data_IF_614173269118
#
_entry.id   IF_614173269118
#
_cell.length_a   1.000
_cell.length_b   1.000
_cell.length_c   1.000
_cell.angle_alpha   90.00
_cell.angle_beta   90.00
_cell.angle_gamma   90.00
#
_symmetry.space_group_name_H-M   'P 1'
#
loop_
_entity.id
_entity.type
_entity.pdbx_description
1 polymer ?
#
# COMPACT_ATOMS: atom_id res chain seq x y z
N UNK A 1 19.85 -19.51 -3.07
CA UNK A 1 18.93 -19.95 -4.07
C UNK A 1 19.46 -18.71 -5.22
N UNK A 2 19.36 -18.82 -6.70
CA UNK A 2 19.43 -17.70 -7.45
C UNK A 2 18.66 -16.16 -7.18
N UNK A 3 18.61 -15.57 -7.69
CA UNK A 3 18.38 -14.24 -7.50
C UNK A 3 16.88 -13.85 -8.90
N UNK A 4 15.44 -13.79 -8.23
CA UNK A 4 14.89 -14.03 -9.48
C UNK A 4 14.71 -12.87 -10.30
N UNK A 5 14.47 -12.64 -11.52
CA UNK A 5 14.40 -11.51 -12.76
C UNK A 5 13.11 -11.04 -12.32
N UNK A 6 13.56 -9.69 -11.67
CA UNK A 6 12.61 -8.33 -11.85
C UNK A 6 12.38 -7.70 -13.07
N UNK A 7 11.18 -7.50 -13.52
CA UNK A 7 10.67 -6.34 -14.60
C UNK A 7 9.87 -5.54 -13.83
N UNK A 8 10.39 -4.37 -14.30
CA UNK A 8 8.97 -3.00 -13.66
C UNK A 8 9.11 -2.37 -14.79
N UNK A 9 7.15 -1.97 -14.30
CA UNK A 9 6.26 -1.09 -15.89
C UNK A 9 6.39 0.46 -14.82
N UNK A 10 6.93 1.65 -15.26
CA UNK A 10 6.10 2.71 -14.62
C UNK A 10 7.94 3.31 -13.72
N UNK A 11 8.54 4.43 -14.20
CA UNK A 11 9.52 4.85 -14.18
C UNK A 11 9.28 6.23 -13.04
N UNK A 12 8.10 6.40 -12.42
CA UNK A 12 7.59 6.74 -11.48
C UNK A 12 8.04 6.95 -9.57
N UNK A 13 7.56 7.94 -9.34
CA UNK A 13 8.35 7.98 -7.74
C UNK A 13 7.89 6.37 -7.23
N UNK A 14 7.03 5.61 -6.92
CA UNK A 14 7.50 4.07 -6.27
C UNK A 14 8.30 2.94 -7.66
N UNK A 15 8.03 2.88 -8.53
CA UNK A 15 8.62 2.50 -9.71
C UNK A 15 10.44 2.75 -9.62
N UNK A 16 11.03 4.11 -9.26
CA UNK A 16 12.06 4.00 -9.03
C UNK A 16 12.52 3.80 -7.54
N UNK A 17 11.55 3.81 -6.69
CA UNK A 17 12.11 4.03 -4.89
C UNK A 17 12.30 1.99 -5.07
N UNK A 18 11.44 1.49 -5.54
CA UNK A 18 11.44 -0.23 -5.35
C UNK A 18 12.86 -0.65 -6.35
N UNK A 19 13.30 -0.12 -7.49
CA UNK A 19 13.96 -0.43 -8.51
C UNK A 19 15.41 0.01 -7.83
N UNK A 20 16.01 1.37 -6.66
CA UNK A 20 16.71 1.73 -5.84
C UNK A 20 16.61 0.79 -4.78
N UNK A 21 15.92 -0.16 -4.33
CA UNK A 21 15.88 -1.38 -3.13
C UNK A 21 16.12 -1.94 -3.98
N UNK A 22 15.94 -2.72 -5.01
CA UNK A 22 16.40 -3.76 -5.77
C UNK A 22 17.77 -3.87 -6.10
N UNK A 23 18.27 -2.80 -6.23
CA UNK A 23 19.99 -2.38 -6.60
C UNK A 23 20.98 -2.29 -5.27
N UNK A 24 20.34 -1.66 -4.25
CA UNK A 24 21.40 -1.37 -2.75
C UNK A 24 21.08 -2.68 -2.10
N UNK A 25 19.77 -3.15 -2.12
CA UNK A 25 19.56 -3.68 -0.76
C UNK A 25 19.10 -5.22 -0.76
N UNK A 26 18.59 -5.40 -1.91
CA UNK A 26 18.10 -6.98 -2.30
C UNK A 26 18.52 -7.57 -3.41
N UNK A 27 19.99 -7.52 -3.58
CA UNK A 27 20.78 -8.22 -5.15
C UNK A 27 20.84 -9.56 -4.84
N UNK A 28 20.91 -10.42 -3.61
CA UNK A 28 20.68 -11.78 -2.80
C UNK A 28 19.18 -12.10 -3.49
N UNK A 29 18.14 -11.41 -3.77
CA UNK A 29 16.77 -11.91 -3.55
C UNK A 29 16.18 -11.61 -5.26
N UNK A 30 16.57 -10.26 -5.55
CA UNK A 30 15.94 -9.86 -7.21
C UNK A 30 17.28 -9.53 -7.96
N UNK A 31 17.20 -9.99 -9.16
CA UNK A 31 18.05 -8.98 -10.05
C UNK A 31 16.71 -8.12 -11.23
N UNK A 32 16.95 -7.16 -11.34
CA UNK A 32 16.46 -6.09 -12.44
C UNK A 32 16.78 -6.14 -14.06
N UNK A 33 16.05 -6.81 -14.49
CA UNK A 33 16.20 -7.26 -15.54
C UNK A 33 15.34 -6.51 -17.57
N UNK A 34 14.52 -5.41 -16.41
CA UNK A 34 13.96 -4.93 -17.58
C UNK A 34 13.22 -3.63 -17.16
N UNK A 35 13.34 -2.19 -17.52
CA UNK A 35 12.34 -0.99 -17.12
C UNK A 35 11.68 -0.79 -17.99
N UNK A 36 10.20 -0.10 -18.02
CA UNK A 36 9.65 0.50 -19.01
C UNK A 36 8.85 1.53 -18.41
N UNK A 37 8.73 2.86 -19.33
CA UNK A 37 8.00 3.62 -18.94
C UNK A 37 7.09 4.15 -20.40
N UNK A 38 6.08 4.49 -20.38
CA UNK A 38 5.95 5.11 -21.95
C UNK A 38 6.63 6.52 -22.04
N UNK A 39 6.95 7.61 -20.64
CA UNK A 39 7.80 8.68 -20.76
C UNK A 39 8.70 9.02 -21.48
N UNK A 40 9.16 9.10 -22.51
CA UNK A 40 10.79 9.20 -22.53
C UNK A 40 11.59 10.43 -21.66
N UNK A 41 10.69 11.04 -21.01
CA UNK A 41 11.12 11.63 -20.54
C UNK A 41 11.84 11.12 -18.90
N UNK A 42 11.13 10.46 -18.60
CA UNK A 42 11.14 9.53 -17.35
C UNK A 42 12.31 8.51 -17.55
N UNK A 43 12.24 7.94 -18.72
CA UNK A 43 13.21 6.73 -18.89
C UNK A 43 14.74 7.61 -19.48
N UNK A 44 14.51 8.77 -20.19
CA UNK A 44 16.02 9.40 -19.84
C UNK A 44 16.63 10.03 -18.84
N UNK A 45 15.71 10.35 -17.88
CA UNK A 45 15.97 10.51 -16.54
C UNK A 45 16.46 9.61 -15.57
N UNK A 46 16.06 8.26 -15.59
CA UNK A 46 16.31 7.04 -14.89
C UNK A 46 17.45 6.33 -15.67
N UNK A 47 17.39 6.69 -16.90
CA UNK A 47 18.68 5.99 -17.63
C UNK A 47 20.35 7.03 -17.13
N UNK A 48 19.85 8.14 -17.13
CA UNK A 48 20.85 9.23 -16.45
C UNK A 48 21.34 8.63 -14.96
N UNK A 49 20.62 8.58 -14.12
CA UNK A 49 20.48 8.42 -12.67
C UNK A 49 21.30 7.08 -12.61
N UNK A 50 20.77 5.83 -13.21
CA UNK A 50 20.74 4.60 -13.16
C UNK A 50 21.40 4.04 -14.50
N UNK A 51 22.41 4.03 -14.69
CA UNK A 51 23.30 3.98 -15.87
C UNK A 51 23.00 2.14 -15.91
N UNK A 52 23.72 1.54 -15.17
CA UNK A 52 23.22 -0.11 -15.14
C UNK A 52 21.97 -0.90 -14.99
N UNK A 53 21.08 0.07 -14.98
CA UNK A 53 19.40 -0.53 -15.63
C UNK A 53 19.14 -0.77 -16.78
N UNK A 54 18.86 -2.09 -17.42
CA UNK A 54 18.46 -3.01 -18.63
C UNK A 54 17.07 -1.87 -18.92
N UNK A 55 16.61 -1.16 -19.89
CA UNK A 55 15.96 -0.72 -20.46
C UNK A 55 15.51 -0.91 -21.45
N UNK A 56 14.07 -1.15 -21.61
CA UNK A 56 13.75 -2.04 -23.02
C UNK A 56 12.82 -1.46 -23.50
N UNK A 57 12.35 -1.76 -24.94
CA UNK A 57 11.50 -1.04 -25.56
C UNK A 57 9.91 -0.49 -25.31
N UNK A 58 9.91 -1.66 -24.66
CA UNK A 58 8.46 -1.64 -24.76
C UNK A 58 7.66 -2.73 -23.22
N UNK A 59 6.50 -2.47 -22.70
CA UNK A 59 6.53 -3.28 -21.74
C UNK A 59 5.86 -4.83 -22.08
N UNK A 60 6.24 -5.36 -23.47
CA UNK A 60 5.89 -6.86 -23.82
C UNK A 60 7.50 -7.01 -23.28
N UNK A 61 8.55 -6.51 -24.09
CA UNK A 61 9.88 -6.60 -23.47
C UNK A 61 10.40 -6.87 -22.04
N UNK A 62 9.76 -5.94 -21.70
CA UNK A 62 10.02 -6.41 -19.84
C UNK A 62 9.11 -7.70 -19.49
N UNK A 63 8.29 -7.42 -19.94
CA UNK A 63 7.42 -9.50 -19.17
C UNK A 63 8.21 -9.94 -19.89
N UNK A 64 8.57 -10.56 -21.07
CA UNK A 64 9.42 -11.11 -21.47
C UNK A 64 11.05 -11.66 -21.20
N UNK A 65 11.34 -10.65 -20.34
CA UNK A 65 12.88 -11.01 -19.64
C UNK A 65 12.75 -10.89 -18.32
N UNK A 66 11.39 -11.51 -17.63
CA UNK A 66 11.61 -11.02 -15.92
C UNK A 66 10.53 -12.56 -15.70
N UNK A 67 10.89 -12.93 -14.26
CA UNK A 67 10.03 -14.43 -13.37
C UNK A 67 9.42 -13.34 -12.61
N UNK A 68 9.17 -11.82 -12.29
CA UNK A 68 7.85 -11.44 -12.21
C UNK A 68 7.89 -9.83 -12.56
N UNK A 69 6.96 -9.34 -12.64
CA UNK A 69 6.45 -8.06 -13.09
C UNK A 69 6.03 -7.20 -11.76
N UNK A 70 6.72 -6.25 -11.58
CA UNK A 70 6.17 -4.89 -10.86
C UNK A 70 5.86 -4.01 -11.47
N UNK A 71 4.34 -3.75 -11.36
CA UNK A 71 3.59 -2.76 -12.03
C UNK A 71 3.30 -1.86 -11.43
N UNK A 72 4.34 -0.75 -11.31
CA UNK A 72 4.10 1.09 -10.60
C UNK A 72 3.92 1.92 -11.43
N UNK A 73 2.87 1.37 -12.45
CA UNK A 73 2.41 2.56 -13.35
C UNK A 73 0.97 3.45 -12.67
N UNK A 74 0.08 4.09 -13.43
CA UNK A 74 -1.14 4.52 -13.07
C UNK A 74 -1.88 3.48 -12.83
N UNK A 75 -3.23 3.61 -11.87
CA UNK A 75 -4.15 2.71 -11.62
C UNK A 75 -4.62 2.16 -12.92
N UNK A 76 -4.64 3.33 -13.84
CA UNK A 76 -5.75 2.51 -14.93
C UNK A 76 -4.97 1.37 -15.71
N UNK A 77 -3.82 1.56 -15.71
CA UNK A 77 -3.04 0.51 -16.81
C UNK A 77 -2.85 -0.90 -15.73
N UNK A 78 -3.01 -1.10 -14.49
CA UNK A 78 -2.70 -2.17 -13.63
C UNK A 78 -3.18 -3.31 -14.12
N UNK A 79 -4.56 -3.93 -14.48
CA UNK A 79 -5.07 -5.24 -14.81
C UNK A 79 -4.70 -5.17 -16.18
N UNK A 80 -4.27 -4.37 -17.33
CA UNK A 80 -4.22 -4.99 -18.64
C UNK A 80 -2.19 -6.02 -18.55
N UNK A 81 -1.65 -4.96 -17.44
CA UNK A 81 -0.62 -5.55 -17.16
C UNK A 81 -0.42 -6.87 -16.54
N UNK A 82 -1.28 -6.47 -15.94
CA UNK A 82 -1.31 -8.04 -14.78
C UNK A 82 -1.88 -8.97 -15.56
N UNK A 83 -2.50 -9.15 -16.33
CA UNK A 83 -3.07 -10.26 -17.10
C UNK A 83 -2.66 -10.53 -18.36
N UNK A 84 -1.63 -9.49 -18.86
CA UNK A 84 -0.36 -9.98 -19.98
C UNK A 84 0.50 -10.73 -19.21
N UNK A 85 1.14 -10.10 -17.90
CA UNK A 85 2.20 -10.80 -17.36
C UNK A 85 1.62 -12.17 -17.17
N UNK A 86 0.43 -12.62 -16.57
CA UNK A 86 0.09 -13.94 -15.89
C UNK A 86 -0.18 -14.91 -17.17
N UNK A 87 -0.69 -14.02 -18.19
CA UNK A 87 -1.29 -15.12 -19.58
C UNK A 87 0.64 -15.53 -20.29
N UNK A 88 1.65 -14.93 -19.59
CA UNK A 88 2.44 -15.18 -20.37
C UNK A 88 3.69 -16.12 -18.38
N UNK A 89 2.70 -16.77 -18.35
CA UNK A 89 3.29 -17.17 -16.51
C UNK A 89 4.31 -16.20 -15.99
N UNK A 90 4.11 -15.47 -16.19
CA UNK A 90 5.02 -14.45 -15.03
C UNK A 90 4.56 -14.12 -13.33
N UNK A 91 4.90 -14.06 -12.73
CA UNK A 91 4.46 -13.66 -11.12
C UNK A 91 3.98 -12.24 -11.71
N UNK A 92 3.27 -11.87 -10.27
CA UNK A 92 2.84 -10.10 -10.36
C UNK A 92 2.86 -9.50 -9.12
N UNK A 93 3.12 -8.55 -9.10
CA UNK A 93 3.62 -7.53 -7.68
C UNK A 93 3.11 -6.10 -8.33
N UNK A 94 2.07 -5.78 -7.85
CA UNK A 94 0.90 -4.41 -8.21
C UNK A 94 0.79 -3.13 -7.53
N UNK A 95 1.19 -2.31 -7.65
CA UNK A 95 0.68 -1.09 -6.75
C UNK A 95 -0.83 -1.09 -6.89
N UNK A 96 -0.99 -0.61 -5.52
CA UNK A 96 -2.65 -0.18 -5.05
C UNK A 96 -2.90 1.28 -5.65
N UNK A 97 -4.51 0.73 -5.97
CA UNK A 97 -5.40 0.38 -5.88
C UNK A 97 -5.19 -0.95 -7.05
N UNK A 98 -5.41 -1.77 -6.83
CA UNK A 98 -6.04 -2.55 -8.06
C UNK A 98 -6.32 -2.45 -9.41
N UNK A 99 -7.44 -1.55 -9.55
CA UNK A 99 -7.58 -1.05 -10.56
C UNK A 99 -8.40 0.63 -10.00
N UNK A 100 -9.03 1.68 -11.02
CA UNK A 100 -9.71 2.57 -10.84
C UNK A 100 -11.41 1.79 -10.50
N UNK A 101 -11.79 0.90 -11.78
CA UNK A 101 -13.44 0.65 -11.62
C UNK A 101 -13.26 -0.76 -10.58
N UNK A 102 -13.66 -0.90 -9.75
CA UNK A 102 -14.26 -2.00 -8.44
C UNK A 102 -14.62 -3.13 -9.08
N UNK A 103 -15.83 -3.14 -10.58
CA UNK A 103 -16.05 -4.58 -10.85
C UNK A 103 -15.01 -5.49 -11.83
N UNK A 104 -14.22 -4.13 -12.23
CA UNK A 104 -12.64 -4.53 -12.93
C UNK A 104 -12.05 -5.38 -12.13
N UNK A 105 -11.64 -5.16 -11.32
CA UNK A 105 -10.70 -5.25 -9.32
C UNK A 105 -11.61 -6.72 -9.26
N UNK A 106 -12.62 -6.81 -8.73
CA UNK A 106 -13.72 -8.34 -8.98
C UNK A 106 -13.54 -9.18 -9.33
N UNK A 107 -13.79 -9.01 -10.83
CA UNK A 107 -13.85 -9.84 -11.91
C UNK A 107 -12.50 -10.17 -11.86
N UNK A 108 -10.90 -9.52 -12.31
CA UNK A 108 -9.73 -9.91 -11.71
C UNK A 108 -9.40 -10.81 -10.87
N UNK A 109 -9.54 -10.46 -9.93
CA UNK A 109 -9.51 -11.40 -8.28
C UNK A 109 -9.93 -12.84 -8.45
N UNK A 110 -10.86 -12.68 -8.53
CA UNK A 110 -11.88 -14.28 -9.61
C UNK A 110 -11.21 -14.88 -10.26
N UNK A 111 -10.63 -14.36 -11.46
CA UNK A 111 -10.01 -14.56 -12.30
C UNK A 111 -8.68 -15.41 -12.44
N UNK A 112 -7.45 -14.49 -11.19
CA UNK A 112 -6.36 -14.86 -10.84
C UNK A 112 -6.40 -15.83 -9.22
N UNK A 113 -7.22 -16.36 -9.49
CA UNK A 113 -7.50 -17.09 -7.72
C UNK A 113 -5.83 -18.57 -8.04
N UNK A 114 -5.40 -18.53 -7.33
CA UNK A 114 -4.07 -19.10 -7.19
C UNK A 114 -3.23 -19.10 -8.16
N UNK A 115 -3.19 -17.96 -8.63
CA UNK A 115 -2.00 -16.98 -9.28
C UNK A 115 -1.06 -16.54 -8.24
N UNK A 116 0.16 -16.39 -9.05
CA UNK A 116 1.35 -15.95 -8.09
C UNK A 116 1.19 -14.25 -8.38
N UNK A 117 0.18 -13.68 -7.41
CA UNK A 117 0.23 -12.63 -7.18
C UNK A 117 0.22 -11.87 -6.17
N UNK A 118 0.61 -10.60 -5.95
CA UNK A 118 0.63 -10.12 -4.59
C UNK A 118 0.37 -8.43 -4.86
N UNK A 119 -0.17 -7.67 -3.91
CA UNK A 119 -0.22 -5.98 -3.96
C UNK A 119 0.81 -5.48 -3.01
N UNK A 120 1.04 -4.30 -3.29
CA UNK A 120 1.85 -3.28 -2.54
C UNK A 120 1.50 -2.25 -1.51
N UNK A 121 1.37 -2.98 -0.21
CA UNK A 121 0.87 -2.41 0.59
C UNK A 121 2.54 -3.21 1.68
N UNK A 122 3.18 -1.72 1.60
CA UNK A 122 4.20 -1.52 2.52
C UNK A 122 4.38 -2.26 4.39
N UNK A 123 2.91 -1.91 4.65
CA UNK A 123 2.53 -2.67 6.30
C UNK A 123 2.77 -3.65 6.30
N UNK A 124 2.83 -4.72 4.89
CA UNK A 124 2.70 -6.15 5.25
C UNK A 124 3.98 -6.72 5.40
N UNK A 125 5.27 -5.65 5.22
CA UNK A 125 6.53 -6.51 5.49
C UNK A 125 7.31 -5.30 6.99
N UNK A 126 6.50 -4.26 7.76
CA UNK A 126 6.83 -3.59 8.07
C UNK A 126 6.96 -3.98 9.24
N UNK A 127 8.19 -3.79 10.19
CA UNK A 127 8.73 -4.54 11.85
C UNK A 127 7.85 -3.95 12.34
N UNK A 128 7.39 -2.65 12.74
CA UNK A 128 6.44 -2.17 13.41
C UNK A 128 5.19 -2.87 13.49
N UNK A 129 4.68 -3.41 12.43
CA UNK A 129 3.43 -3.60 12.56
C UNK A 129 3.78 -5.46 13.11
N UNK A 130 4.78 -6.31 12.75
CA UNK A 130 5.34 -7.47 13.82
C UNK A 130 5.32 -7.56 15.19
N UNK A 131 5.98 -5.99 15.64
CA UNK A 131 5.52 -5.45 16.98
C UNK A 131 4.33 -5.38 17.83
N UNK A 132 3.22 -5.01 16.96
CA UNK A 132 1.96 -4.91 17.16
C UNK A 132 1.06 -6.28 17.25
N UNK A 133 1.63 -6.83 16.17
CA UNK A 133 0.96 -8.67 16.43
C UNK A 133 1.44 -9.09 17.74
N UNK A 134 2.98 -9.07 17.59
CA UNK A 134 3.64 -10.05 19.08
C UNK A 134 3.17 -9.26 20.26
N UNK A 135 2.51 -8.13 20.41
CA UNK A 135 2.14 -6.96 21.62
C UNK A 135 0.47 -7.45 22.14
N UNK A 136 -0.18 -7.92 20.94
CA UNK A 136 -1.33 -8.37 20.87
C UNK A 136 -1.55 -10.01 21.27
N UNK A 137 -0.70 -10.93 20.49
CA UNK A 137 -0.64 -12.16 21.17
C UNK A 137 -0.02 -12.26 22.47
N UNK A 138 0.92 -11.27 22.96
CA UNK A 138 1.14 -11.32 24.69
C UNK A 138 0.18 -11.17 25.02
N UNK A 139 -0.86 -10.59 25.09
CA UNK A 139 -2.17 -10.24 25.59
C UNK A 139 -1.90 -8.87 25.96
N UNK A 140 -1.22 -7.70 25.53
CA UNK A 140 -0.87 -6.19 25.78
C UNK A 140 -2.42 -5.67 25.69
N UNK A 141 -3.37 -5.81 25.06
CA UNK A 141 -4.34 -5.17 25.03
C UNK A 141 -5.35 -5.50 25.75
N UNK A 142 -5.35 -6.77 26.15
CA UNK A 142 -6.23 -8.06 26.49
C UNK A 142 -7.64 -7.87 25.93
N UNK A 143 -8.88 -7.75 25.97
CA UNK A 143 -9.86 -7.73 25.18
C UNK A 143 -10.34 -6.63 24.78
N UNK A 144 -10.11 -6.55 23.29
CA UNK A 144 -10.14 -5.12 22.28
C UNK A 144 -11.50 -4.54 22.73
N UNK A 145 -11.37 -3.32 23.06
CA UNK A 145 -12.64 -2.39 23.49
C UNK A 145 -13.02 -1.32 22.42
N UNK A 146 -11.80 -0.63 21.68
CA UNK A 146 -11.74 0.78 20.87
C UNK A 146 -10.92 0.36 19.47
N UNK A 147 -10.60 0.63 18.43
CA UNK A 147 -10.14 1.15 17.35
C UNK A 147 -10.44 2.36 16.61
N UNK A 148 -8.95 3.19 17.14
CA UNK A 148 -9.07 4.52 16.11
C UNK A 148 -8.28 4.86 15.30
N UNK A 149 -8.31 4.90 14.19
CA UNK A 149 -7.69 5.31 13.04
C UNK A 149 -7.84 6.80 12.94
N UNK A 150 -7.09 7.50 12.85
CA UNK A 150 -6.65 9.20 12.20
C UNK A 150 -5.36 9.18 11.32
N UNK A 151 -5.87 10.00 10.35
CA UNK A 151 -4.84 10.17 9.25
C UNK A 151 -5.03 11.96 9.32
N UNK A 152 -4.08 12.62 9.51
CA UNK A 152 -4.07 14.72 8.73
C UNK A 152 -3.08 14.40 8.04
N UNK A 153 -3.30 15.88 7.03
CA UNK A 153 -1.91 16.00 6.41
C UNK A 153 -2.43 17.91 6.37
N UNK A 154 -0.82 18.38 6.60
CA UNK A 154 -1.11 20.05 6.61
C UNK A 154 -1.43 20.65 4.78
N UNK A 155 -1.53 19.73 4.25
CA UNK A 155 -1.85 19.87 2.69
C UNK A 155 -1.72 18.51 1.74
N UNK A 156 -2.87 18.71 0.56
CA UNK A 156 -2.62 17.80 -0.02
C UNK A 156 -3.04 18.08 -1.79
N UNK A 157 -1.86 17.53 -2.59
CA UNK A 157 -0.97 16.32 -2.22
C UNK A 157 0.20 16.99 -1.18
N UNK A 158 0.68 15.93 -0.59
CA UNK A 158 1.98 15.99 0.18
C UNK A 158 2.85 16.98 -0.93
N UNK A 159 3.65 17.57 0.16
CA UNK A 159 5.15 18.42 -0.85
C UNK A 159 6.29 17.32 -1.67
N UNK A 160 6.27 16.45 -1.08
CA UNK A 160 7.25 15.46 -2.29
C UNK A 160 6.55 15.19 -3.22
N UNK A 161 4.68 15.18 -3.07
CA UNK A 161 4.45 14.37 -4.49
C UNK A 161 3.83 15.43 -5.50
N UNK A 162 4.11 16.52 -5.30
CA UNK A 162 3.92 17.38 -6.34
C UNK A 162 3.84 17.07 -7.74
N UNK A 163 4.84 16.67 -8.10
CA UNK A 163 4.68 16.11 -9.21
C UNK A 163 3.93 15.00 -10.32
N UNK A 164 3.12 14.31 -8.79
CA UNK A 164 1.93 13.47 -9.05
C UNK A 164 0.79 14.05 -8.72
N UNK A 165 0.53 15.57 -8.30
CA UNK A 165 -0.59 16.43 -8.83
C UNK A 165 -2.01 16.24 -9.34
N UNK A 166 -0.99 15.92 -10.43
CA UNK A 166 -2.07 16.00 -11.90
C UNK A 166 -3.31 14.87 -11.81
N UNK A 167 -3.05 13.91 -11.13
CA UNK A 167 -3.46 12.58 -10.62
C UNK A 167 -3.82 12.48 -9.56
N UNK A 168 -3.03 12.39 -8.69
CA UNK A 168 -3.23 12.53 -7.30
C UNK A 168 -4.25 13.52 -6.11
N UNK A 169 -4.19 14.57 -6.98
CA UNK A 169 -5.84 15.25 -6.58
C UNK A 169 -6.58 15.11 -7.08
N UNK A 170 -6.89 14.04 -8.21
CA UNK A 170 -8.45 14.33 -8.73
C UNK A 170 -9.22 12.97 -7.67
N UNK A 171 -10.57 13.40 -8.29
CA UNK A 171 -11.41 12.26 -7.31
C UNK A 171 -11.47 11.45 -7.81
N UNK A 172 -11.62 11.08 -9.33
CA UNK A 172 -11.49 9.55 -9.85
C UNK A 172 -10.71 8.55 -9.55
N UNK A 173 -9.23 9.03 -9.28
CA UNK A 173 -8.45 8.41 -9.03
C UNK A 173 -7.47 8.58 -7.94
N UNK A 174 -7.67 9.63 -7.35
CA UNK A 174 -6.18 10.24 -6.39
C UNK A 174 -7.25 10.41 -5.13
N UNK A 175 -6.65 10.97 -4.16
CA UNK A 175 -7.07 11.25 -2.69
C UNK A 175 -6.53 10.69 -1.39
N UNK A 176 -6.58 11.29 -0.64
CA UNK A 176 -5.57 10.87 0.71
C UNK A 176 -6.17 9.30 1.08
N UNK A 177 -7.49 8.97 1.20
CA UNK A 177 -8.12 8.10 1.09
C UNK A 177 -7.60 6.76 0.54
N UNK A 178 -7.42 7.13 -0.44
CA UNK A 178 -6.83 6.08 -1.88
C UNK A 178 -5.78 5.51 -1.35
N UNK A 179 -4.79 6.79 -1.30
CA UNK A 179 -3.50 6.78 -1.06
C UNK A 179 -2.95 6.12 0.50
N UNK A 180 -3.53 6.88 1.31
CA UNK A 180 -3.10 6.38 3.04
C UNK A 180 -4.16 5.55 3.31
N UNK A 181 -5.31 6.29 3.93
CA UNK A 181 -6.31 5.60 4.33
C UNK A 181 -6.04 3.71 4.22
N UNK A 182 -6.70 3.60 3.12
CA UNK A 182 -6.06 2.15 2.82
C UNK A 182 -4.75 1.40 2.84
N UNK A 183 -4.06 2.03 3.55
CA UNK A 183 -3.05 1.11 4.73
C UNK A 183 -3.41 0.98 5.88
N UNK A 184 -4.06 2.13 6.20
CA UNK A 184 -4.58 1.64 7.92
C UNK A 184 -5.72 0.70 8.01
N UNK A 185 -6.42 0.65 6.78
CA UNK A 185 -7.62 -0.42 6.89
C UNK A 185 -7.35 -1.45 6.24
N UNK A 186 -6.01 -1.64 5.54
CA UNK A 186 -5.25 -3.14 5.40
C UNK A 186 -4.40 -3.14 6.93
N UNK A 187 -3.76 -2.59 7.55
CA UNK A 187 -3.59 -2.66 8.69
C UNK A 187 -4.55 -3.32 9.89
N UNK A 188 -5.90 -2.98 9.80
CA UNK A 188 -6.69 -3.28 10.35
C UNK A 188 -7.63 -4.67 9.98
N UNK A 189 -7.43 -4.90 9.15
CA UNK A 189 -7.70 -6.52 8.30
C UNK A 189 -6.82 -7.44 9.11
N UNK A 190 -5.15 -7.01 8.65
CA UNK A 190 -4.41 -7.89 9.07
C UNK A 190 -4.37 -8.03 10.89
N UNK A 191 -4.28 -7.02 11.63
CA UNK A 191 -4.32 -7.24 13.21
C UNK A 191 -5.82 -7.09 13.89
N UNK A 192 -6.46 -7.16 13.49
CA UNK A 192 -8.27 -6.72 14.21
C UNK A 192 -8.84 -8.24 13.39
N UNK A 193 -8.98 -8.22 12.22
CA UNK A 193 -9.61 -8.93 11.07
C UNK A 193 -10.60 -8.30 10.39
N UNK A 194 -11.48 -8.68 9.26
CA UNK A 194 -12.09 -8.34 8.56
C UNK A 194 -13.40 -7.45 9.01
N UNK A 195 -13.64 -6.26 8.59
CA UNK A 195 -14.04 -5.37 8.69
C UNK A 195 -15.48 -4.91 8.00
N UNK A 196 -16.54 -4.37 8.21
CA UNK A 196 -18.15 -3.96 7.73
C UNK A 196 -18.21 -2.38 7.70
N UNK A 197 -18.04 -1.59 6.97
CA UNK A 197 -18.40 -0.24 7.07
C UNK A 197 -20.16 0.32 7.34
N UNK A 198 -20.34 0.54 8.24
CA UNK A 198 -21.66 1.08 9.02
C UNK A 198 -21.94 2.84 8.54
N UNK A 199 -21.12 3.47 8.88
CA UNK A 199 -21.21 4.98 8.33
C UNK A 199 -20.36 5.80 7.40
N UNK A 200 -20.45 6.88 7.05
CA UNK A 200 -19.05 7.42 6.33
C UNK A 200 -19.95 8.61 5.75
N UNK A 201 -18.62 9.93 5.85
CA UNK A 201 -18.97 11.11 5.20
C UNK A 201 -17.44 11.15 4.99
N UNK A 202 -17.73 11.70 3.37
CA UNK A 202 -16.77 12.39 2.88
C UNK A 202 -16.95 13.86 2.90
N UNK A 203 -16.00 14.70 1.98
CA UNK A 203 -16.06 16.24 2.19
C UNK A 203 -14.77 16.40 0.75
N UNK A 204 -15.94 16.95 -0.16
CA UNK A 204 -15.03 17.76 -1.47
C UNK A 204 -15.32 19.31 -1.15
N UNK A 205 -14.48 20.08 -1.03
CA UNK A 205 -14.14 21.59 -1.35
C UNK A 205 -14.92 21.98 -2.52
N UNK A 206 -13.84 21.05 -3.97
CA UNK A 206 -14.06 21.49 -5.04
C UNK A 206 -14.37 20.16 -6.31
N UNK A 207 -15.45 20.63 -7.15
CA UNK A 207 -15.89 19.19 -7.85
C UNK A 207 -14.62 18.33 -8.64
N UNK A 208 -13.28 18.82 -8.77
CA UNK A 208 -12.08 18.54 -9.48
C UNK A 208 -10.81 18.37 -8.35
N UNK A 209 -11.09 18.90 -7.31
CA UNK A 209 -10.36 17.64 -6.49
C UNK A 209 -10.75 16.94 -5.53
N UNK A 210 -9.34 15.64 -5.22
CA UNK A 210 -10.15 15.04 -4.25
C UNK A 210 -10.84 15.14 -2.77
N UNK A 211 -10.93 14.55 -1.98
CA UNK A 211 -11.64 14.81 -0.52
C UNK A 211 -10.76 15.40 0.15
N UNK A 212 -11.07 16.44 1.18
CA UNK A 212 -9.97 17.05 2.03
C UNK A 212 -10.56 16.67 3.73
N UNK A 213 -12.15 15.91 3.85
CA UNK A 213 -11.90 15.01 5.18
C UNK A 213 -12.78 13.79 4.73
N UNK A 214 -12.44 13.00 5.32
CA UNK A 214 -13.66 11.81 6.08
C UNK A 214 -13.72 11.92 7.15
N UNK A 215 -14.83 11.15 7.68
CA UNK A 215 -15.09 9.98 8.78
C UNK A 215 -16.01 8.85 8.50
N UNK A 216 -15.44 7.70 8.81
CA UNK A 216 -16.41 6.85 8.77
C UNK A 216 -16.15 5.81 10.90
N UNK A 217 -17.22 5.13 10.43
CA UNK A 217 -17.43 4.06 11.66
C UNK A 217 -17.63 2.50 10.77
N UNK A 218 -16.14 1.98 11.20
CA UNK A 218 -16.85 0.41 10.91
C UNK A 218 -17.08 -0.86 11.77
N UNK A 219 -17.27 -1.61 11.69
CA UNK A 219 -16.87 -2.81 12.94
C UNK A 219 -16.05 -4.00 12.48
N UNK A 220 -14.82 -4.33 13.41
CA UNK A 220 -14.42 -5.67 13.24
C UNK A 220 -15.38 -6.64 14.17
N UNK A 221 -15.90 -7.59 13.64
CA UNK A 221 -17.02 -8.26 14.74
C UNK A 221 -17.70 -7.30 15.41
N UNK A 222 -17.36 -7.26 16.75
CA UNK A 222 -18.31 -6.29 18.07
C UNK A 222 -17.22 -5.34 18.38
N UNK A 223 -16.12 -5.35 17.64
CA UNK A 223 -14.80 -3.97 17.86
C UNK A 223 -15.40 -2.84 17.19
N UNK A 224 -15.58 -1.89 18.03
CA UNK A 224 -15.74 -0.62 17.20
C UNK A 224 -14.78 0.01 16.20
N UNK A 225 -15.05 0.42 15.16
CA UNK A 225 -13.44 1.21 14.65
C UNK A 225 -14.10 2.61 13.86
N UNK A 226 -13.37 3.80 14.73
CA UNK A 226 -13.68 4.78 14.31
C UNK A 226 -12.38 5.34 13.04
N UNK A 227 -12.42 5.97 11.94
CA UNK A 227 -12.08 6.70 10.94
C UNK A 227 -12.38 7.75 10.94
N UNK A 228 -10.96 8.80 11.22
CA UNK A 228 -11.21 10.21 10.83
C UNK A 228 -9.83 10.75 10.20
N UNK A 229 -10.25 11.07 8.73
CA UNK A 229 -8.93 11.36 7.94
C UNK A 229 -9.62 12.85 7.61
N UNK A 230 -8.23 13.71 7.57
CA UNK A 230 -8.15 15.73 7.06
C UNK A 230 -7.48 16.31 6.24
N UNK A 231 -7.56 17.07 5.81
CA UNK A 231 -6.55 18.15 5.32
C UNK A 231 -6.01 19.33 5.52
N UNK A 232 -4.99 20.16 6.07
CA UNK A 232 -5.66 21.51 6.76
C UNK A 232 -5.55 21.19 8.50
N UNK A 233 -5.59 20.61 8.92
CA UNK A 233 -5.65 20.64 10.37
C UNK A 233 -4.69 20.55 11.35
N UNK A 234 -3.46 19.61 10.63
CA UNK A 234 -1.89 19.51 10.85
C UNK A 234 -1.03 20.55 10.26
N UNK A 235 -0.16 21.21 11.13
CA UNK A 235 1.39 21.56 10.43
C UNK A 235 2.34 20.32 9.98
N UNK A 236 1.71 19.24 10.00
CA UNK A 236 3.26 17.86 9.78
C UNK A 236 2.45 17.63 8.66
N UNK A 237 3.56 17.51 7.68
CA UNK A 237 3.53 16.38 6.41
C UNK A 237 2.34 15.07 6.74
N UNK A 238 2.84 14.27 7.57
CA UNK A 238 1.72 13.26 8.13
C UNK A 238 1.91 13.19 9.44
N UNK A 239 0.42 12.75 9.93
CA UNK A 239 0.26 12.51 11.06
C UNK A 239 -1.13 11.65 11.20
N UNK A 240 -0.21 10.09 11.42
CA UNK A 240 -1.07 9.21 11.12
C UNK A 240 -1.15 8.64 12.73
N UNK A 241 -2.07 7.79 12.84
CA UNK A 241 -2.26 6.86 14.25
C UNK A 241 -3.11 5.53 13.74
N UNK A 242 -2.59 4.95 14.39
CA UNK A 242 -3.62 3.62 14.54
C UNK A 242 -3.54 2.86 15.95
N UNK A 243 -4.68 3.34 16.41
CA UNK A 243 -5.00 3.29 18.02
C UNK A 243 -5.56 1.65 18.49
N UNK A 244 -5.03 0.67 18.89
CA UNK A 244 -6.08 -0.05 19.67
C UNK A 244 -6.11 -0.49 21.06
N UNK A 245 -6.69 -0.06 21.53
CA UNK A 245 -7.37 -0.14 23.17
C UNK A 245 -8.12 -1.41 23.85
N UNK A 246 -8.39 -1.79 24.98
CA UNK A 246 -8.78 -2.71 25.50
C UNK A 246 -8.28 -2.59 26.65
N UNK A 247 -8.92 -4.29 27.76
CA UNK A 247 -9.05 -3.78 29.11
C UNK A 247 -7.90 -4.06 29.92
N UNK A 248 -6.79 -3.97 28.90
CA UNK A 248 -5.36 -4.13 30.09
C UNK A 248 -4.43 -3.70 29.19
N UNK A 249 -4.49 -2.20 28.69
CA UNK A 249 -4.04 -0.95 28.11
C UNK A 249 -4.43 -0.79 26.40
N UNK A 250 -2.89 0.12 25.95
CA UNK A 250 -3.79 0.00 24.31
C UNK A 250 -1.91 0.06 23.86
N UNK A 251 -2.13 -0.20 22.63
CA UNK A 251 -1.00 -0.14 21.57
C UNK A 251 -0.99 1.08 20.32
N UNK A 252 -0.27 1.29 19.70
CA UNK A 252 -0.48 2.10 18.55
C UNK A 252 0.70 2.04 17.83
N UNK A 253 0.64 2.24 16.28
CA UNK A 253 1.19 2.52 15.12
C UNK A 253 1.09 4.27 14.71
N UNK A 254 2.29 4.65 15.28
CA UNK A 254 2.20 6.21 14.30
C UNK A 254 3.04 6.39 13.44
N UNK A 255 3.07 7.56 12.34
CA UNK A 255 3.76 7.73 11.52
C UNK A 255 4.10 6.55 10.75
N UNK A 256 3.57 5.63 10.28
CA UNK A 256 3.92 4.61 9.73
C UNK A 256 5.17 3.50 10.32
N UNK A 257 6.09 3.74 11.18
CA UNK A 257 6.95 3.11 11.27
C UNK A 257 7.23 3.24 12.88
N UNK A 258 6.70 3.64 13.42
CA UNK A 258 7.04 3.39 15.16
C UNK A 258 5.71 3.03 16.00
N UNK A 259 6.47 1.88 16.23
CA UNK A 259 5.20 1.10 17.49
C UNK A 259 5.23 1.46 18.89
N UNK A 260 4.32 1.53 19.34
CA UNK A 260 4.40 1.90 20.82
C UNK A 260 3.43 1.35 21.84
N UNK A 261 3.45 1.21 23.08
CA UNK A 261 2.42 0.87 24.28
C UNK A 261 2.47 1.74 24.87
N UNK A 262 1.27 1.60 25.56
CA UNK A 262 0.93 2.73 26.63
C UNK A 262 0.91 2.37 27.66
N UNK A 263 1.52 3.21 28.89
CA UNK A 263 2.33 2.68 30.34
C UNK A 263 1.44 3.01 31.33
N UNK A 264 1.63 2.15 32.31
CA UNK A 264 0.84 2.52 33.98
C UNK A 264 0.61 4.20 34.22
N UNK A 265 1.53 4.71 33.85
CA UNK A 265 1.73 6.26 33.97
C UNK A 265 1.36 7.07 32.96
N UNK A 266 0.70 7.26 31.86
CA UNK A 266 0.05 7.18 30.96
C UNK A 266 0.82 7.59 29.65
N UNK A 267 2.38 7.61 29.78
CA UNK A 267 3.26 7.72 28.90
C UNK A 267 2.96 6.49 27.31
N UNK A 268 3.36 7.08 26.28
CA UNK A 268 3.25 5.81 25.25
C UNK A 268 5.21 5.86 25.05
N UNK A 269 5.02 4.79 25.13
CA UNK A 269 6.71 3.63 25.19
C UNK A 269 7.09 3.01 23.72
N UNK A 270 8.16 3.58 23.51
CA UNK A 270 8.30 3.23 21.91
C UNK A 270 8.77 1.75 21.96
N UNK A 271 8.70 1.01 20.78
CA UNK A 271 9.42 -0.57 21.00
C UNK A 271 11.32 -0.45 20.90
N UNK A 272 11.61 -1.14 21.34
CA UNK A 272 13.19 -0.65 21.64
C UNK A 272 13.78 -0.71 20.52
N UNK A 273 12.94 -1.29 19.41
CA UNK A 273 14.18 -1.39 18.19
C UNK A 273 13.48 -0.56 17.02
N UNK A 274 13.06 0.48 17.49
CA UNK A 274 12.48 1.97 17.04
C UNK A 274 13.54 2.70 16.16
N UNK A 275 13.68 2.18 14.87
CA UNK A 275 14.82 3.34 13.71
C UNK A 275 13.73 4.45 13.47
N UNK A 276 14.65 5.39 13.29
CA UNK A 276 13.99 6.44 12.35
C UNK A 276 13.02 6.17 11.13
N UNK A 277 11.84 6.81 10.78
CA UNK A 277 11.36 6.69 9.34
C UNK A 277 12.18 6.55 8.19
N UNK A 278 13.52 7.21 7.93
CA UNK A 278 14.38 6.97 7.29
C UNK A 278 15.37 5.88 7.15
N UNK A 279 15.36 5.81 8.14
CA UNK A 279 16.11 4.36 8.41
C UNK A 279 15.88 2.68 7.93
N UNK A 280 14.56 2.89 8.88
CA UNK A 280 13.86 1.82 8.67
C UNK A 280 13.03 1.56 7.48
N UNK A 281 13.07 2.60 6.61
CA UNK A 281 12.54 2.25 4.85
C UNK A 281 13.08 1.36 3.82
N UNK A 282 14.35 2.10 3.97
CA UNK A 282 15.57 0.76 3.49
C UNK A 282 15.03 -1.13 3.58
N UNK A 283 15.09 -1.37 5.08
CA UNK A 283 14.82 -2.67 5.35
C UNK A 283 13.39 -3.15 5.30
N UNK A 284 12.44 -2.44 5.30
CA UNK A 284 11.21 -3.00 4.80
C UNK A 284 11.33 -3.09 3.28
N UNK A 285 11.86 -2.31 2.25
CA UNK A 285 11.71 -2.14 1.53
C UNK A 285 12.91 -3.92 0.93
N UNK A 286 13.34 -4.16 1.34
CA UNK A 286 14.77 -5.12 1.51
C UNK A 286 13.56 -6.53 1.71
N UNK A 287 12.83 -6.36 2.92
CA UNK A 287 11.90 -7.55 3.16
C UNK A 287 10.76 -7.61 2.49
N UNK A 288 10.37 -6.37 2.06
CA UNK A 288 8.89 -6.73 0.65
C UNK A 288 9.63 -7.18 -0.29
N UNK A 289 11.31 -7.31 -0.67
CA UNK A 289 11.74 -7.80 -2.16
C UNK A 289 11.79 -9.14 -1.87
N UNK A 290 12.20 -9.35 -0.87
CA UNK A 290 12.49 -11.40 -0.41
C UNK A 290 10.81 -11.30 -0.38
N UNK A 291 9.91 -11.29 -0.27
CA UNK A 291 8.69 -11.48 -0.24
C UNK A 291 8.18 -11.90 -1.60
N UNK A 292 8.76 -10.94 -2.22
CA UNK A 292 8.29 -10.84 -3.63
C UNK A 292 8.92 -12.21 -4.48
N UNK A 293 10.46 -12.08 -4.01
CA UNK A 293 10.40 -13.56 -4.30
C UNK A 293 10.70 -14.92 -4.24
N UNK A 294 10.19 -14.99 -2.73
CA UNK A 294 9.39 -15.71 -1.97
C UNK A 294 7.90 -16.59 -2.96
N UNK A 295 6.92 -14.94 -3.09
CA UNK A 295 6.02 -15.16 -3.97
C UNK A 295 6.43 -16.02 -5.89
N UNK A 296 7.00 -15.52 -6.00
CA UNK A 296 7.89 -15.81 -7.34
C UNK A 296 8.44 -17.45 -7.67
N UNK A 297 8.83 -17.46 -6.24
CA UNK A 297 8.88 -19.50 -6.06
C UNK A 297 7.72 -19.68 -5.88
N UNK A 298 6.34 -19.53 -5.11
CA UNK A 298 5.81 -20.27 -5.23
C UNK A 298 5.43 -20.26 -3.57
N UNK A 299 6.87 -19.96 -2.80
CA UNK A 299 6.94 -20.00 -1.48
C UNK A 299 5.96 -19.26 -0.19
N UNK A 300 6.06 -19.25 0.87
CA UNK A 300 5.41 -18.62 1.69
C UNK A 300 6.00 -17.18 1.76
N UNK A 301 5.04 -15.92 2.32
CA UNK A 301 5.44 -15.02 2.18
C UNK A 301 4.20 -14.17 2.74
N UNK A 302 4.67 -13.03 2.99
CA UNK A 302 3.94 -11.71 4.12
C UNK A 302 3.21 -10.51 2.99
N UNK A 303 3.33 -10.70 1.99
CA UNK A 303 2.59 -9.65 1.22
C UNK A 303 0.99 -9.62 1.20
N UNK A 304 0.76 -8.57 0.43
CA UNK A 304 -0.87 -8.37 0.45
C UNK A 304 -1.23 -9.21 -0.42
N UNK A 305 -2.34 -10.25 -0.46
CA UNK A 305 -3.34 -10.96 -1.11
C UNK A 305 -4.27 -9.70 -2.05
N UNK A 306 -4.46 -10.33 -3.48
CA UNK A 306 -6.01 -10.03 -3.79
C UNK A 306 -6.77 -10.00 -3.29
N UNK A 307 -7.26 -10.65 -2.49
CA UNK A 307 -8.73 -10.07 -1.81
C UNK A 307 -8.28 -9.21 -0.50
N UNK A 308 -7.48 -9.10 0.26
CA UNK A 308 -7.07 -7.92 1.01
C UNK A 308 -7.44 -7.14 0.12
N UNK A 309 -6.31 -6.91 -0.60
CA UNK A 309 -5.98 -5.59 -1.50
C UNK A 309 -7.89 -4.90 -2.17
N UNK A 310 -8.32 -6.34 -2.40
CA UNK A 310 -10.03 -5.98 -2.80
C UNK A 310 -10.80 -5.21 -1.86
N UNK A 311 -10.77 -6.32 -0.54
CA UNK A 311 -11.68 -5.31 1.03
C UNK A 311 -10.99 -4.38 1.35
N UNK A 312 -10.29 -3.62 1.01
CA UNK A 312 -9.47 -2.47 1.07
C UNK A 312 -10.27 -1.66 0.09
N UNK A 313 -9.94 -1.96 -1.24
CA UNK A 313 -10.30 -1.11 -2.50
C UNK A 313 -12.04 -0.93 -2.32
N UNK A 314 -12.89 -1.74 -1.90
CA UNK A 314 -14.42 -2.01 -1.90
C UNK A 314 -13.93 -0.83 -0.76
N UNK A 315 -13.95 -1.06 0.46
CA UNK A 315 -14.14 0.45 1.44
C UNK A 315 -13.88 1.10 1.16
N UNK A 316 -12.42 1.67 0.47
CA UNK A 316 -12.83 3.49 0.41
C UNK A 316 -13.37 3.88 -0.29
N UNK A 317 -13.72 2.88 -1.74
CA UNK A 317 -14.42 3.45 -2.36
C UNK A 317 -16.03 3.55 -2.24
N UNK A 318 -16.64 2.95 -0.90
CA UNK A 318 -17.65 2.89 -0.10
C UNK A 318 -17.03 4.36 0.78
N UNK A 319 -16.26 4.15 1.27
CA UNK A 319 -15.83 5.26 2.11
C UNK A 319 -16.38 7.20 1.22
N UNK A 320 -15.77 7.04 0.38
CA UNK A 320 -15.91 8.47 -0.93
C UNK A 320 -17.23 8.30 -1.05
N UNK A 321 -18.19 7.26 -1.28
CA UNK A 321 -19.53 7.54 -2.16
C UNK A 321 -19.51 7.42 -3.40
N UNK A 322 -18.28 6.27 -3.96
CA UNK A 322 -18.22 6.22 -5.82
C UNK A 322 -19.34 5.19 -5.98
N UNK A 323 -20.12 5.75 -6.39
CA UNK A 323 -21.18 4.36 -6.69
C UNK A 323 -20.76 2.92 -7.14
N UNK A 324 -20.73 1.33 -6.99
CA UNK A 324 -20.03 0.86 -7.54
C UNK A 324 -21.12 1.00 -9.20
N UNK A 325 -20.08 1.18 -10.12
CA UNK A 325 -20.52 1.19 -11.30
C UNK A 325 -21.60 -0.12 -11.65
N UNK A 326 -22.90 -0.18 -11.39
CA UNK A 326 -23.63 -1.46 -12.24
C UNK A 326 -23.17 -1.38 -13.68
N UNK A 327 -22.58 -2.51 -14.21
CA UNK A 327 -22.67 -2.49 -15.99
C UNK A 327 -23.99 -2.06 -16.23
N UNK A 328 -24.37 -1.38 -17.36
CA UNK A 328 -25.26 -1.35 -17.70
C UNK A 328 -25.05 -1.47 -18.70
N UNK A 329 -26.23 -3.09 -19.20
CA UNK A 329 -26.74 -3.72 -19.59
C UNK A 329 -26.32 -3.79 -21.44
#
# INVERSE_FOLDING_TARGET
MAPIRLGILGAGIMGERLLRAALEHAGESVTVTGLWDPSEAAMARIGAALPVVPRRASADRVIEACDCLYIASPPASHLDHAQRALAANRAVFCEKPLAVDIGQARRFVAAAQGARVAVNFPMASAFAVDQLRTWIAAGAVGTPRTLDIEVAFATWPRGWQRNAAGWLDRPEQGGFTREVVSHFLFLTGRLAGPFVLRERFASFQEAEHSERAIRASLTVGNLPVTLIGSVGTTGKDDHNTWTLQGSAGAIRLRDWSTAERLMPDGSWQQAVQTLSHEAMRPLVLRRQLEGVAAMTRGESHVLATLAEALSVQETVEAILGVPAFSPRD
#
